data_IF_921192832941
#
_entry.id   IF_921192832941
#
_cell.length_a   1.000
_cell.length_b   1.000
_cell.length_c   1.000
_cell.angle_alpha   90.00
_cell.angle_beta   90.00
_cell.angle_gamma   90.00
#
_symmetry.space_group_name_H-M   'P 1'
#
loop_
_entity.id
_entity.type
_entity.pdbx_description
1 polymer ?
#
# COMPACT_ATOMS: atom_id res chain seq x y z
N UNK A 1 -46.45 -9.77 16.57
CA UNK A 1 -45.26 -9.47 17.13
C UNK A 1 -44.87 -11.08 16.97
N UNK A 2 -43.95 -11.07 16.27
CA UNK A 2 -43.13 -12.74 16.42
C UNK A 2 -42.17 -12.58 16.86
N UNK A 3 -41.59 -13.80 17.58
CA UNK A 3 -40.45 -13.81 19.03
C UNK A 3 -39.45 -12.99 17.94
N UNK A 4 -38.32 -12.86 18.55
CA UNK A 4 -37.07 -12.42 18.31
C UNK A 4 -36.34 -14.41 17.93
N UNK A 5 -35.97 -14.07 17.21
CA UNK A 5 -34.95 -15.69 17.40
C UNK A 5 -33.69 -15.56 18.74
N UNK A 6 -33.34 -16.88 18.87
CA UNK A 6 -32.60 -16.46 20.30
C UNK A 6 -31.25 -16.39 20.01
N UNK A 7 -30.00 -15.76 20.46
CA UNK A 7 -28.17 -15.63 20.16
C UNK A 7 -27.92 -16.83 19.70
N UNK A 8 -26.90 -16.59 18.77
CA UNK A 8 -26.57 -17.97 17.85
C UNK A 8 -25.59 -18.33 19.21
N UNK A 9 -25.33 -19.00 20.00
CA UNK A 9 -24.07 -19.37 20.73
C UNK A 9 -22.73 -19.42 19.81
N UNK A 10 -22.14 -18.40 20.05
CA UNK A 10 -20.55 -18.02 19.49
C UNK A 10 -19.86 -19.51 19.87
N UNK A 11 -20.30 -19.82 21.10
CA UNK A 11 -19.27 -20.80 21.96
C UNK A 11 -19.31 -22.06 21.40
N UNK A 12 -20.66 -22.79 20.46
CA UNK A 12 -20.55 -24.47 20.03
C UNK A 12 -19.76 -25.12 19.29
N UNK A 13 -19.00 -23.95 18.64
CA UNK A 13 -17.78 -24.59 17.69
C UNK A 13 -16.41 -25.11 19.01
N UNK A 14 -16.21 -24.08 19.19
CA UNK A 14 -15.37 -24.17 20.62
C UNK A 14 -15.36 -25.91 21.54
N UNK A 15 -16.43 -26.19 22.14
CA UNK A 15 -16.90 -26.88 22.74
C UNK A 15 -17.06 -28.38 22.02
N UNK A 16 -17.16 -28.61 20.84
CA UNK A 16 -16.68 -29.73 19.91
C UNK A 16 -15.75 -30.32 20.67
N UNK A 17 -15.75 -31.93 20.23
CA UNK A 17 -14.52 -32.82 21.12
C UNK A 17 -14.01 -33.14 19.74
N UNK A 18 -12.67 -33.41 19.74
CA UNK A 18 -11.90 -33.64 19.12
C UNK A 18 -10.39 -32.67 18.57
N UNK A 19 -10.06 -32.48 17.24
CA UNK A 19 -8.64 -32.04 16.89
C UNK A 19 -9.48 -30.43 16.52
N UNK A 20 -10.82 -30.46 16.21
CA UNK A 20 -10.97 -29.07 15.72
C UNK A 20 -11.75 -28.45 16.36
N UNK A 21 -12.00 -29.09 17.89
CA UNK A 21 -12.31 -28.04 19.07
C UNK A 21 -11.36 -27.92 20.00
N UNK A 22 -10.18 -28.36 19.78
CA UNK A 22 -8.50 -28.55 20.61
C UNK A 22 -8.48 -26.93 19.63
N UNK A 23 -8.00 -26.94 18.54
CA UNK A 23 -7.47 -25.70 17.65
C UNK A 23 -8.45 -24.50 18.43
N UNK A 24 -9.45 -24.55 17.98
CA UNK A 24 -10.76 -23.62 18.23
C UNK A 24 -10.67 -23.13 19.65
N UNK A 25 -9.97 -23.88 20.97
CA UNK A 25 -9.79 -23.35 22.29
C UNK A 25 -8.80 -22.59 22.09
N UNK A 26 -7.69 -23.58 21.23
CA UNK A 26 -6.14 -22.63 21.35
C UNK A 26 -6.02 -21.25 20.68
N UNK A 27 -6.57 -21.33 20.03
CA UNK A 27 -7.08 -19.79 18.72
C UNK A 27 -7.78 -18.82 19.74
N UNK A 28 -8.57 -19.49 20.45
CA UNK A 28 -9.50 -18.87 21.31
C UNK A 28 -8.60 -17.88 22.90
N UNK A 29 -7.69 -18.98 22.91
CA UNK A 29 -6.90 -18.47 24.16
C UNK A 29 -5.61 -17.88 24.41
N UNK A 30 -5.20 -18.32 23.06
CA UNK A 30 -3.86 -17.45 22.34
C UNK A 30 -3.53 -17.22 21.72
N UNK A 31 -2.28 -15.67 21.77
CA UNK A 31 -2.41 -15.06 21.23
C UNK A 31 -1.67 -15.07 19.64
N UNK A 32 -1.50 -16.59 19.42
CA UNK A 32 -0.90 -17.12 18.31
C UNK A 32 -1.75 -16.81 17.05
N UNK A 33 -2.94 -16.50 17.24
CA UNK A 33 -4.16 -16.26 16.27
C UNK A 33 -3.73 -14.67 15.73
N UNK A 34 -2.62 -13.98 16.91
CA UNK A 34 -2.82 -12.27 16.33
C UNK A 34 -1.54 -12.44 15.57
N UNK A 35 -0.68 -13.43 15.92
CA UNK A 35 1.02 -13.44 15.29
C UNK A 35 0.86 -14.29 14.07
N UNK A 36 -0.63 -15.07 13.83
CA UNK A 36 -0.67 -16.26 12.85
C UNK A 36 -0.91 -15.21 11.66
N UNK A 37 -2.09 -14.28 11.71
CA UNK A 37 -2.73 -13.20 11.18
C UNK A 37 -1.78 -12.07 10.68
N UNK A 38 -0.67 -11.45 11.65
CA UNK A 38 0.41 -10.57 11.14
C UNK A 38 1.20 -11.25 9.95
N UNK A 39 1.52 -12.22 10.53
CA UNK A 39 2.55 -13.04 9.36
C UNK A 39 1.89 -13.03 8.17
N UNK A 40 0.84 -13.52 8.03
CA UNK A 40 -0.07 -13.72 6.68
C UNK A 40 -0.26 -12.68 6.70
N UNK A 41 -0.52 -11.10 6.93
CA UNK A 41 -0.36 -9.83 6.36
C UNK A 41 0.67 -9.67 5.84
N UNK A 42 1.73 -9.47 6.43
CA UNK A 42 3.52 -9.21 6.10
C UNK A 42 3.63 -10.34 4.93
N UNK A 43 3.26 -11.57 5.02
CA UNK A 43 3.66 -11.95 3.67
C UNK A 43 2.94 -11.51 2.33
N UNK A 44 2.01 -11.39 3.01
CA UNK A 44 1.02 -10.86 1.49
C UNK A 44 1.65 -9.79 1.31
N UNK A 45 2.16 -8.67 2.05
CA UNK A 45 2.18 -7.53 1.23
C UNK A 45 3.30 -7.72 0.43
N UNK A 46 4.64 -8.26 1.18
CA UNK A 46 5.64 -8.47 0.50
C UNK A 46 5.41 -9.35 -1.09
N UNK A 47 4.76 -10.46 -1.16
CA UNK A 47 4.10 -10.92 -2.26
C UNK A 47 3.41 -10.05 -3.02
N UNK A 48 2.79 -9.01 -2.64
CA UNK A 48 2.31 -8.22 -3.60
C UNK A 48 3.46 -7.06 -3.87
N UNK A 49 4.14 -6.62 -3.39
CA UNK A 49 5.26 -5.42 -3.62
C UNK A 49 6.51 -6.48 -4.61
N UNK A 50 6.70 -7.89 -4.60
CA UNK A 50 7.43 -8.43 -5.40
C UNK A 50 6.64 -8.44 -6.97
N UNK A 51 5.20 -9.06 -6.76
CA UNK A 51 4.80 -10.04 -7.77
C UNK A 51 3.54 -8.56 -8.79
N UNK A 52 3.15 -7.99 -8.25
CA UNK A 52 2.34 -6.64 -8.59
C UNK A 52 3.07 -5.99 -9.05
N UNK A 53 2.37 -5.60 -10.64
CA UNK A 53 2.85 -4.20 -11.22
C UNK A 53 1.68 -3.13 -11.42
N UNK A 54 2.26 -2.20 -10.65
CA UNK A 54 0.66 -1.33 -10.37
C UNK A 54 -0.14 -1.08 -11.84
N UNK A 55 -1.43 -0.58 -11.76
CA UNK A 55 -2.25 -0.12 -12.95
C UNK A 55 -1.54 1.21 -13.00
N UNK A 56 -1.89 1.75 -14.75
CA UNK A 56 -1.69 3.12 -14.90
C UNK A 56 -2.73 3.16 -15.84
N UNK A 57 -3.12 4.67 -15.52
CA UNK A 57 -4.60 4.74 -16.05
C UNK A 57 -3.55 5.98 -17.49
N UNK A 58 -4.43 6.16 -18.41
CA UNK A 58 -4.14 6.62 -19.44
C UNK A 58 -4.43 8.67 -18.83
N UNK A 59 -3.63 9.13 -19.57
CA UNK A 59 -3.84 10.57 -19.20
C UNK A 59 -3.97 12.06 -20.22
N UNK A 60 -4.26 12.86 -19.87
CA UNK A 60 -3.88 14.20 -21.42
C UNK A 60 -2.70 15.01 -20.43
N UNK A 61 -1.85 15.62 -21.37
CA UNK A 61 -0.86 16.44 -21.19
C UNK A 61 -1.07 17.75 -20.67
N UNK A 62 -3.00 18.20 -21.17
CA UNK A 62 -3.30 19.44 -20.43
C UNK A 62 -3.77 19.72 -19.37
N UNK A 63 -3.89 18.60 -18.48
CA UNK A 63 -4.54 18.38 -17.51
C UNK A 63 -3.78 19.70 -16.06
N UNK A 64 -3.79 20.54 -15.68
CA UNK A 64 -3.85 21.04 -14.61
C UNK A 64 -2.91 20.41 -13.69
N UNK A 65 -3.90 19.14 -13.00
CA UNK A 65 -3.78 18.71 -12.40
C UNK A 65 -2.52 17.95 -11.82
N UNK A 66 -1.71 17.54 -13.03
CA UNK A 66 -0.30 16.87 -13.06
C UNK A 66 0.85 17.77 -13.48
N UNK A 67 0.75 19.10 -13.31
CA UNK A 67 1.30 20.23 -14.26
C UNK A 67 2.00 21.02 -12.60
N UNK A 68 1.74 20.08 -11.64
CA UNK A 68 2.54 21.19 -10.45
C UNK A 68 4.09 21.01 -10.36
N UNK A 69 4.66 21.62 -9.78
CA UNK A 69 6.13 22.16 -10.02
C UNK A 69 6.51 20.93 -8.78
N UNK A 70 7.82 20.53 -9.28
CA UNK A 70 8.54 19.61 -8.18
C UNK A 70 9.42 20.14 -7.51
N UNK A 71 9.01 19.70 -6.37
CA UNK A 71 9.42 20.40 -4.90
C UNK A 71 11.12 19.77 -4.84
N UNK A 72 11.97 20.48 -5.03
CA UNK A 72 13.55 19.92 -4.78
C UNK A 72 14.03 19.42 -3.41
N UNK A 73 12.81 20.89 -2.34
CA UNK A 73 12.73 19.91 -0.90
C UNK A 73 11.87 19.53 -0.39
N UNK A 74 11.64 18.13 -0.19
CA UNK A 74 10.44 17.69 0.53
C UNK A 74 9.97 18.43 1.94
N UNK A 75 8.79 18.98 2.24
CA UNK A 75 8.34 19.41 3.78
C UNK A 75 9.08 18.34 4.33
N UNK A 76 8.61 17.22 4.30
CA UNK A 76 8.85 15.91 5.25
C UNK A 76 9.12 14.86 4.00
N UNK A 77 10.76 14.46 4.39
CA UNK A 77 10.53 13.10 3.69
C UNK A 77 10.07 12.18 3.61
N UNK A 78 9.63 10.84 2.97
CA UNK A 78 9.21 9.93 3.13
C UNK A 78 9.95 9.04 4.18
N UNK A 79 11.14 8.47 4.73
CA UNK A 79 11.97 8.40 5.72
C UNK A 79 11.07 8.88 6.92
N UNK A 80 11.59 9.78 6.96
CA UNK A 80 11.30 10.66 8.46
C UNK A 80 9.32 10.45 8.61
N UNK A 81 8.35 10.65 7.55
CA UNK A 81 7.67 10.20 7.84
C UNK A 81 7.15 8.87 8.55
N UNK A 82 7.65 7.65 7.96
CA UNK A 82 7.50 6.44 8.27
C UNK A 82 7.82 6.55 9.87
N UNK A 83 9.27 6.84 10.42
CA UNK A 83 9.50 6.87 11.77
C UNK A 83 8.60 7.42 12.68
N UNK A 84 8.38 8.38 12.13
CA UNK A 84 7.64 9.78 13.18
C UNK A 84 6.08 8.86 13.42
N UNK A 85 5.68 8.02 12.34
CA UNK A 85 4.17 7.30 12.46
C UNK A 85 4.54 6.08 12.73
N UNK A 86 5.49 5.92 13.61
CA UNK A 86 5.76 4.50 14.48
C UNK A 86 6.45 5.18 15.69
N UNK A 87 7.27 5.82 15.43
CA UNK A 87 7.52 6.54 16.95
C UNK A 87 7.02 7.46 17.95
N UNK A 88 6.33 8.18 17.34
CA UNK A 88 5.12 8.95 18.44
C UNK A 88 3.60 7.80 18.54
N UNK A 89 3.57 6.74 18.22
CA UNK A 89 2.35 6.36 19.31
C UNK A 89 2.95 5.01 19.83
N UNK A 90 4.38 4.75 19.43
CA UNK A 90 4.85 3.93 20.68
C UNK A 90 5.47 4.83 21.78
N UNK A 91 5.63 6.41 21.58
CA UNK A 91 5.87 6.99 22.53
C UNK A 91 4.66 7.04 23.98
N UNK A 92 3.47 7.37 22.83
CA UNK A 92 2.06 7.39 23.80
C UNK A 92 1.79 6.30 24.57
N UNK A 93 1.94 5.09 24.17
CA UNK A 93 1.70 3.78 24.86
C UNK A 93 3.03 3.57 25.98
N UNK A 94 4.27 4.25 25.66
CA UNK A 94 4.96 4.02 26.85
C UNK A 94 4.59 4.97 27.90
N UNK A 95 4.46 6.05 27.90
CA UNK A 95 4.51 6.97 28.78
C UNK A 95 2.83 6.61 29.23
N UNK A 96 1.80 6.34 28.57
CA UNK A 96 0.47 5.53 29.33
C UNK A 96 0.79 4.10 30.07
N UNK A 97 1.35 3.50 29.68
CA UNK A 97 2.09 2.32 30.32
C UNK A 97 2.99 2.68 31.83
N UNK A 98 3.74 3.77 31.94
CA UNK A 98 4.25 4.16 32.71
C UNK A 98 3.50 4.50 34.03
N UNK A 99 2.46 5.44 33.61
CA UNK A 99 1.77 6.08 34.21
C UNK A 99 0.40 5.29 34.99
N UNK A 100 0.15 4.27 34.39
CA UNK A 100 -1.00 3.27 34.00
C UNK A 100 -0.44 2.23 35.11
N UNK A 101 0.84 1.80 34.88
CA UNK A 101 1.60 0.77 35.42
C UNK A 101 0.54 -0.46 35.21
N UNK A 102 -0.14 -1.20 33.67
CA UNK A 102 -0.55 -2.12 33.44
C UNK A 102 -0.08 -3.38 33.34
N UNK A 103 -1.00 -4.56 33.97
CA UNK A 103 -0.35 -6.09 33.54
C UNK A 103 0.23 -6.16 31.95
N UNK A 104 1.18 -7.27 32.36
CA UNK A 104 1.68 -7.63 31.33
C UNK A 104 0.92 -7.88 30.29
N UNK A 105 -0.11 -8.35 30.63
CA UNK A 105 -1.34 -8.86 29.28
C UNK A 105 -1.62 -7.87 28.18
N UNK A 106 -2.19 -6.57 29.42
CA UNK A 106 -2.76 -5.52 28.29
C UNK A 106 -1.40 -4.86 27.95
N UNK A 107 -0.43 -4.71 28.22
CA UNK A 107 1.09 -4.62 27.36
C UNK A 107 0.85 -4.96 26.15
N UNK A 108 0.93 -6.32 26.08
CA UNK A 108 1.25 -7.21 25.18
C UNK A 108 0.34 -7.04 23.91
N UNK A 109 -1.22 -6.95 24.32
CA UNK A 109 -2.51 -6.95 23.84
C UNK A 109 -2.33 -4.78 22.74
N UNK A 110 -1.59 -3.78 23.81
CA UNK A 110 -1.55 -2.73 23.22
C UNK A 110 -0.92 -2.26 21.82
N UNK A 111 0.82 -3.49 22.23
CA UNK A 111 1.86 -3.51 21.23
C UNK A 111 1.23 -4.33 20.22
N UNK A 112 1.31 -5.62 20.09
CA UNK A 112 0.37 -6.13 19.47
C UNK A 112 -0.67 -5.41 18.19
N UNK A 113 -1.66 -4.59 18.75
CA UNK A 113 -2.60 -3.48 18.28
C UNK A 113 -1.51 -2.41 17.72
N UNK A 114 -1.03 -2.05 18.08
CA UNK A 114 0.10 -1.12 17.32
C UNK A 114 1.05 -1.41 16.09
N UNK A 115 1.44 -3.22 16.01
CA UNK A 115 2.18 -4.06 15.19
C UNK A 115 1.14 -3.72 13.97
N UNK A 116 -0.33 -4.55 14.50
CA UNK A 116 -0.67 -4.62 13.24
C UNK A 116 -1.71 -3.74 12.35
N UNK A 117 -1.48 -2.24 12.94
CA UNK A 117 -2.01 -0.81 12.81
C UNK A 117 -0.77 -0.62 11.49
N UNK A 118 0.43 -1.28 11.70
CA UNK A 118 1.43 -0.49 11.12
C UNK A 118 2.06 -1.30 10.50
N UNK A 119 1.49 -2.41 10.00
CA UNK A 119 1.64 -3.62 8.66
C UNK A 119 0.35 -3.47 7.85
N UNK A 120 -0.47 -3.42 8.26
CA UNK A 120 -1.97 -3.36 7.33
C UNK A 120 -2.59 -2.24 6.61
N UNK A 121 -1.94 -0.82 7.42
CA UNK A 121 -2.25 0.00 6.88
C UNK A 121 -1.26 0.09 5.71
N UNK A 122 0.24 0.19 5.31
CA UNK A 122 0.72 0.37 4.44
C UNK A 122 0.38 -0.40 3.60
N UNK A 123 -0.13 -2.62 3.76
CA UNK A 123 -0.46 -3.10 2.84
C UNK A 123 -1.91 -2.76 1.83
N UNK A 124 -2.93 -2.21 2.90
CA UNK A 124 -4.18 -1.69 2.43
C UNK A 124 -3.92 -0.41 1.49
N UNK A 125 -3.18 0.32 2.05
CA UNK A 125 -2.79 2.24 0.91
C UNK A 125 -2.30 1.48 -0.14
N UNK A 126 -1.13 0.17 -0.19
CA UNK A 126 -0.29 -0.21 -1.62
C UNK A 126 -1.07 -0.68 -2.76
N UNK A 127 -2.10 -1.75 -1.84
CA UNK A 127 -3.33 -1.99 -2.98
C UNK A 127 -4.24 -0.93 -3.37
N UNK A 128 -4.75 -0.17 -2.65
CA UNK A 128 -5.65 0.96 -3.16
C UNK A 128 -4.89 1.56 -4.34
N UNK A 129 -3.70 1.85 -4.11
CA UNK A 129 -2.77 3.01 -5.30
C UNK A 129 -2.26 1.96 -5.98
N UNK A 130 -2.25 1.00 -6.47
CA UNK A 130 -1.72 0.01 -7.53
C UNK A 130 -3.19 -0.24 -7.88
N UNK A 131 -4.27 -0.33 -7.40
CA UNK A 131 -5.24 -0.54 -8.24
C UNK A 131 -6.23 0.59 -8.90
N UNK A 132 -5.64 2.00 -8.21
CA UNK A 132 -6.32 2.99 -8.92
C UNK A 132 -5.30 3.94 -10.11
N UNK A 133 -4.23 3.53 -9.56
CA UNK A 133 -2.96 3.36 -10.30
C UNK A 133 -3.17 5.53 -10.98
N UNK A 134 -3.56 6.60 -9.91
CA UNK A 134 -3.84 7.71 -10.52
C UNK A 134 -2.16 7.84 -10.65
N UNK A 135 -1.93 8.89 -11.66
CA UNK A 135 -0.34 9.92 -11.84
C UNK A 135 -0.40 10.48 -10.33
N UNK A 136 1.10 11.08 -10.92
CA UNK A 136 1.58 11.98 -9.27
C UNK A 136 1.28 13.48 -10.12
N UNK A 137 1.27 14.50 -9.09
CA UNK A 137 0.62 15.38 -9.29
C UNK A 137 1.85 16.39 -10.03
N UNK A 138 3.36 16.06 -10.11
CA UNK A 138 4.20 16.89 -10.42
C UNK A 138 4.78 15.69 -11.80
N UNK A 139 4.09 14.72 -12.29
CA UNK A 139 4.82 14.20 -13.22
C UNK A 139 5.13 14.54 -14.48
N UNK A 140 4.53 15.61 -14.81
CA UNK A 140 5.31 16.21 -15.93
C UNK A 140 6.52 17.01 -16.07
N UNK A 141 7.06 17.61 -14.99
CA UNK A 141 7.45 18.46 -14.28
C UNK A 141 9.44 17.45 -14.31
N UNK A 142 8.38 16.15 -13.67
CA UNK A 142 9.85 14.92 -13.11
C UNK A 142 10.49 14.78 -14.86
N UNK A 143 9.40 14.47 -15.47
CA UNK A 143 9.53 13.32 -16.68
C UNK A 143 9.57 14.11 -18.19
N UNK A 144 9.49 15.84 -18.18
CA UNK A 144 9.52 16.28 -19.87
C UNK A 144 9.27 15.69 -20.53
N UNK A 145 8.05 15.93 -21.59
CA UNK A 145 7.98 15.53 -22.44
C UNK A 145 8.21 15.52 -23.70
N UNK A 146 8.66 15.06 -24.87
CA UNK A 146 9.79 15.33 -25.72
C UNK A 146 8.38 16.46 -26.47
N UNK A 147 9.49 17.38 -27.21
CA UNK A 147 8.68 18.66 -27.75
C UNK A 147 7.82 18.23 -29.14
N UNK A 148 6.20 18.36 -29.27
CA UNK A 148 5.75 18.07 -30.87
C UNK A 148 4.60 16.57 -29.53
N UNK A 149 4.98 16.32 -28.70
CA UNK A 149 3.84 15.55 -28.05
C UNK A 149 2.00 16.50 -27.94
N UNK A 150 1.48 15.38 -28.69
CA UNK A 150 -0.17 16.40 -28.78
C UNK A 150 -0.70 16.13 -27.06
N UNK A 151 -1.16 17.46 -26.68
CA UNK A 151 -1.52 17.59 -25.48
C UNK A 151 -2.84 17.45 -25.02
N UNK A 152 -3.90 17.56 -25.81
CA UNK A 152 -4.85 17.26 -26.05
C UNK A 152 -5.24 15.90 -26.48
N UNK A 153 -4.65 14.84 -26.06
CA UNK A 153 -4.78 13.50 -26.48
C UNK A 153 -4.46 12.45 -25.40
N UNK A 154 -5.29 11.64 -25.15
CA UNK A 154 -4.52 10.30 -24.02
C UNK A 154 -3.68 9.41 -24.74
N UNK A 155 -2.55 10.04 -23.53
CA UNK A 155 -1.30 9.24 -23.61
C UNK A 155 -0.95 7.96 -22.93
N UNK A 156 0.18 7.12 -23.17
CA UNK A 156 0.22 6.41 -21.97
C UNK A 156 1.85 6.39 -21.98
N UNK A 157 2.65 6.20 -21.26
CA UNK A 157 3.83 6.08 -20.81
C UNK A 157 4.23 4.98 -21.51
N UNK A 158 5.66 5.32 -22.13
CA UNK A 158 6.55 4.08 -22.81
C UNK A 158 7.73 4.34 -22.81
N UNK A 159 8.56 3.11 -22.12
CA UNK A 159 10.04 3.20 -21.67
C UNK A 159 10.53 2.63 -23.03
N UNK A 160 11.81 3.70 -23.64
CA UNK A 160 12.57 3.15 -24.85
C UNK A 160 13.22 2.04 -23.87
N UNK A 161 13.20 0.64 -24.99
CA UNK A 161 13.72 -0.71 -24.92
C UNK A 161 12.75 -1.92 -23.93
N UNK A 162 11.23 -1.01 -23.24
CA UNK A 162 10.45 -1.99 -23.30
C UNK A 162 9.35 -2.33 -23.92
N UNK A 163 9.32 -3.64 -24.52
CA UNK A 163 8.74 -3.55 -26.14
C UNK A 163 7.12 -3.91 -25.55
N UNK A 164 6.25 -3.19 -26.68
CA UNK A 164 5.01 -2.88 -26.91
C UNK A 164 4.36 -4.33 -27.32
N UNK A 165 5.10 -5.55 -26.87
CA UNK A 165 4.75 -7.07 -27.42
C UNK A 165 3.98 -7.63 -26.43
N UNK A 166 3.61 -6.79 -24.75
CA UNK A 166 2.39 -7.18 -24.42
C UNK A 166 0.83 -6.83 -24.70
N UNK A 167 0.85 -5.93 -25.39
CA UNK A 167 -0.40 -5.29 -25.84
C UNK A 167 -1.27 -6.15 -26.64
N UNK A 168 -2.85 -6.45 -26.08
CA UNK A 168 -3.56 -7.28 -27.00
C UNK A 168 -3.69 -6.45 -28.77
N UNK A 169 -3.44 -7.19 -30.04
CA UNK A 169 -3.49 -6.28 -30.85
C UNK A 169 -4.27 -5.19 -31.38
N UNK A 170 -5.41 -5.20 -30.48
CA UNK A 170 -6.81 -4.15 -30.79
C UNK A 170 -6.02 -3.51 -30.20
N UNK A 171 -5.22 -3.14 -29.45
CA UNK A 171 -4.78 -1.75 -28.65
C UNK A 171 -3.83 -1.10 -28.74
N UNK A 172 -3.37 -1.72 -30.05
CA UNK A 172 -1.53 -1.37 -31.04
C UNK A 172 -1.85 0.03 -31.57
N UNK A 173 -3.02 0.02 -32.11
CA UNK A 173 -3.61 0.97 -33.36
C UNK A 173 -3.42 2.69 -32.95
N UNK A 174 -3.69 2.95 -31.61
CA UNK A 174 -4.05 3.98 -31.22
C UNK A 174 -3.35 4.40 -30.27
N UNK A 175 -2.21 4.19 -29.61
CA UNK A 175 -1.26 4.50 -28.31
C UNK A 175 -0.38 5.43 -28.98
N UNK A 176 -0.97 6.42 -28.55
CA UNK A 176 0.30 7.92 -28.58
C UNK A 176 1.20 7.92 -27.50
N UNK A 177 2.55 7.57 -27.58
CA UNK A 177 3.43 7.09 -26.26
C UNK A 177 3.96 7.87 -26.24
N UNK A 178 4.42 8.81 -25.02
CA UNK A 178 5.30 9.86 -24.67
C UNK A 178 6.45 9.23 -24.65
N UNK A 179 7.64 9.72 -25.63
CA UNK A 179 8.59 9.39 -25.27
C UNK A 179 9.62 10.03 -24.80
N UNK A 180 10.43 9.75 -23.56
CA UNK A 180 10.75 10.49 -22.32
C UNK A 180 12.22 10.59 -22.98
N UNK A 181 12.42 11.82 -23.22
CA UNK A 181 14.04 11.91 -23.77
C UNK A 181 14.68 11.30 -22.54
N UNK A 182 15.70 10.76 -22.59
CA UNK A 182 16.70 9.96 -21.22
C UNK A 182 17.72 10.80 -20.86
N UNK A 183 17.46 11.44 -19.62
CA UNK A 183 18.42 12.64 -18.74
C UNK A 183 18.97 11.30 -18.53
N UNK A 184 19.95 11.02 -18.62
CA UNK A 184 20.25 9.55 -17.76
C UNK A 184 20.88 9.45 -16.08
N UNK A 185 21.09 10.56 -15.73
CA UNK A 185 20.75 11.20 -14.19
C UNK A 185 19.69 11.15 -13.84
N UNK A 186 18.33 11.38 -14.31
CA UNK A 186 16.78 11.41 -13.52
C UNK A 186 15.88 11.13 -13.76
N UNK A 187 16.35 9.19 -14.50
CA UNK A 187 15.71 8.34 -15.07
C UNK A 187 14.82 7.39 -14.31
N UNK A 188 15.36 7.21 -12.98
CA UNK A 188 14.60 6.73 -11.56
C UNK A 188 13.68 7.39 -10.99
N UNK A 189 13.78 9.07 -11.72
CA UNK A 189 13.05 9.98 -10.91
C UNK A 189 11.62 10.35 -11.62
N UNK A 190 11.69 9.87 -12.74
CA UNK A 190 10.29 9.54 -13.71
C UNK A 190 9.62 8.66 -13.60
N UNK A 191 10.93 7.64 -13.47
CA UNK A 191 10.43 5.85 -13.03
C UNK A 191 10.55 5.92 -11.35
N UNK A 192 9.54 6.46 -10.58
CA UNK A 192 9.34 5.72 -9.48
C UNK A 192 8.25 4.87 -9.49
N UNK A 193 9.29 3.32 -9.69
CA UNK A 193 8.71 2.20 -8.97
C UNK A 193 7.76 2.64 -7.73
N UNK A 194 7.00 2.52 -7.34
CA UNK A 194 6.38 1.88 -5.79
C UNK A 194 7.52 1.25 -5.23
N UNK A 195 7.78 0.84 -5.44
CA UNK A 195 9.45 -0.81 -5.24
C UNK A 195 10.68 0.50 -4.71
N UNK A 196 10.95 2.18 -5.12
CA UNK A 196 12.42 2.33 -4.29
C UNK A 196 12.24 3.21 -2.90
N UNK A 197 10.98 3.73 -3.16
CA UNK A 197 10.12 4.51 -1.70
C UNK A 197 10.32 3.97 -0.29
N UNK A 198 10.17 3.14 -0.12
CA UNK A 198 9.70 2.02 1.29
C UNK A 198 11.61 1.77 1.85
N UNK A 199 12.51 2.07 1.32
CA UNK A 199 14.05 2.13 1.75
C UNK A 199 14.94 3.55 2.12
#
# INVERSE_FOLDING_TARGET
MSPFPAPRNSMAFSNQPGAVGAIARFWARTYAADYVALGVVAIGFILIQLFVTPFHRMFYLDNMAIQFPFAQSERVPMRWSIVYSAVLPLLVLLLWALITRPSTHKLHVSFLGLAVSLITTPFLTDIIKNAVGRPRPDLIDRCKPEAGTPEHKLVTFSIPGRSIARLSPARRSRSLSIRIRPDTRRYNDCYIPLRRLQT
#
